data_IF_121141246788
#
_entry.id   IF_121141246788
#
_cell.length_a   1.000
_cell.length_b   1.000
_cell.length_c   1.000
_cell.angle_alpha   90.00
_cell.angle_beta   90.00
_cell.angle_gamma   90.00
#
_symmetry.space_group_name_H-M   'P 1'
#
loop_
_entity.id
_entity.type
_entity.pdbx_description
1 polymer ?
#
# COMPACT_ATOMS: atom_id res chain seq x y z
N UNK A 1 14.97 -26.60 -8.12
CA UNK A 1 15.44 -26.06 -6.08
C UNK A 1 13.96 -27.23 -5.23
N UNK A 2 15.14 -27.78 -4.69
CA UNK A 2 14.31 -29.22 -3.71
C UNK A 2 13.72 -28.63 -2.52
N UNK A 3 11.74 -28.70 -2.66
CA UNK A 3 11.49 -28.09 -0.74
C UNK A 3 10.87 -28.78 -0.45
N UNK A 4 10.73 -28.98 1.30
CA UNK A 4 10.53 -29.91 2.08
C UNK A 4 8.48 -28.91 2.21
N UNK A 5 7.99 -29.80 1.95
CA UNK A 5 6.61 -29.72 2.93
C UNK A 5 6.63 -29.60 4.63
N UNK A 6 5.77 -28.52 5.18
CA UNK A 6 6.10 -28.59 6.56
C UNK A 6 4.64 -27.73 6.63
N UNK A 7 4.20 -27.86 8.02
CA UNK A 7 2.90 -27.45 8.85
C UNK A 7 3.46 -26.10 9.82
N UNK A 8 2.12 -25.47 9.70
CA UNK A 8 2.17 -23.65 10.79
C UNK A 8 2.03 -24.68 12.21
N UNK A 9 2.48 -24.56 13.39
CA UNK A 9 2.33 -24.53 15.07
C UNK A 9 1.09 -23.97 15.19
N UNK A 10 0.55 -22.65 14.77
CA UNK A 10 -0.60 -22.07 15.18
C UNK A 10 -1.29 -22.29 14.33
N UNK A 11 -1.88 -22.55 13.23
CA UNK A 11 -2.86 -22.53 12.12
C UNK A 11 -3.06 -23.86 11.18
N UNK A 12 -2.01 -24.96 11.43
CA UNK A 12 -1.94 -25.96 10.95
C UNK A 12 -1.55 -25.75 8.97
N UNK A 13 -1.67 -24.79 8.71
CA UNK A 13 -1.45 -24.29 7.19
C UNK A 13 -0.19 -25.11 6.71
N UNK A 14 -0.13 -25.97 5.62
CA UNK A 14 1.34 -26.52 4.62
C UNK A 14 1.66 -25.66 3.94
N UNK A 15 3.19 -25.31 4.14
CA UNK A 15 4.05 -24.69 3.98
C UNK A 15 4.95 -25.22 3.06
N UNK A 16 5.55 -24.77 1.86
CA UNK A 16 6.56 -24.90 1.02
C UNK A 16 8.10 -24.47 1.58
N UNK A 17 8.94 -25.17 2.02
CA UNK A 17 10.14 -25.00 2.69
C UNK A 17 11.74 -24.49 1.94
N UNK A 18 12.78 -24.24 1.68
CA UNK A 18 13.75 -24.26 1.17
C UNK A 18 14.39 -25.63 1.97
N UNK A 19 15.19 -26.56 1.28
CA UNK A 19 15.76 -27.35 2.08
C UNK A 19 16.97 -27.00 2.51
N UNK A 20 16.87 -26.87 4.15
CA UNK A 20 17.80 -26.00 5.01
C UNK A 20 17.36 -25.07 5.93
N UNK A 21 16.20 -24.66 5.60
CA UNK A 21 15.64 -23.25 6.74
C UNK A 21 15.45 -24.06 8.01
N UNK A 22 15.45 -23.07 8.84
CA UNK A 22 15.74 -23.14 10.39
C UNK A 22 14.45 -22.84 10.75
N UNK A 23 14.11 -21.98 9.94
CA UNK A 23 12.85 -20.97 10.48
C UNK A 23 12.05 -20.96 9.25
N UNK A 24 10.32 -20.67 9.32
CA UNK A 24 9.56 -20.22 8.43
C UNK A 24 8.41 -19.43 8.94
N UNK A 25 7.88 -18.71 8.09
CA UNK A 25 7.30 -17.60 8.59
C UNK A 25 5.69 -17.85 7.56
N UNK A 26 4.60 -18.22 8.45
CA UNK A 26 3.33 -18.51 7.92
C UNK A 26 2.89 -17.24 7.43
N UNK A 27 2.44 -17.76 6.06
CA UNK A 27 1.65 -16.21 5.66
C UNK A 27 0.07 -16.19 5.66
N UNK A 28 -0.39 -17.55 6.16
CA UNK A 28 -2.03 -17.01 6.78
C UNK A 28 -1.90 -16.56 8.03
N UNK A 29 -0.96 -16.60 9.18
CA UNK A 29 -1.00 -16.20 10.80
C UNK A 29 0.06 -15.39 11.67
N UNK A 30 1.04 -15.15 10.35
CA UNK A 30 2.38 -14.67 10.39
C UNK A 30 3.45 -15.30 11.39
N UNK A 31 2.96 -16.64 12.13
CA UNK A 31 3.66 -16.98 13.59
C UNK A 31 4.68 -17.35 12.87
N UNK A 32 5.89 -17.37 13.27
CA UNK A 32 7.18 -18.23 13.13
C UNK A 32 7.45 -19.67 13.57
N UNK A 33 7.22 -20.52 13.04
CA UNK A 33 7.63 -22.07 13.25
C UNK A 33 8.99 -22.35 13.16
N UNK A 34 9.86 -22.31 14.30
CA UNK A 34 11.09 -23.05 14.23
C UNK A 34 11.24 -24.71 13.60
N UNK A 35 11.66 -24.99 12.34
CA UNK A 35 11.77 -26.61 11.80
C UNK A 35 12.86 -26.67 12.37
N UNK A 36 11.95 -28.14 12.85
CA UNK A 36 13.80 -28.68 13.26
C UNK A 36 14.64 -29.62 12.07
N UNK A 37 16.51 -29.43 12.66
CA UNK A 37 16.95 -30.21 11.50
C UNK A 37 16.36 -31.87 11.32
N UNK A 38 16.86 -32.57 10.41
CA UNK A 38 16.42 -33.91 10.18
C UNK A 38 17.18 -34.44 10.97
N UNK A 39 15.92 -35.32 12.16
CA UNK A 39 16.82 -36.49 12.92
C UNK A 39 17.44 -37.15 11.82
N UNK A 40 18.44 -37.70 11.88
CA UNK A 40 19.58 -38.60 11.38
C UNK A 40 19.28 -39.82 12.84
N UNK A 41 18.03 -40.86 12.40
CA UNK A 41 18.27 -41.96 13.43
C UNK A 41 19.27 -43.12 12.30
N UNK A 42 20.37 -43.49 12.86
CA UNK A 42 21.50 -44.21 11.91
C UNK A 42 22.44 -44.32 13.30
N UNK A 43 22.50 -45.35 13.20
CA UNK A 43 23.48 -46.49 14.12
C UNK A 43 24.96 -45.79 14.09
N UNK A 44 25.77 -46.05 14.85
CA UNK A 44 27.10 -45.67 15.16
C UNK A 44 27.66 -46.53 14.10
N UNK A 45 29.03 -46.23 13.98
CA UNK A 45 30.25 -46.48 13.11
C UNK A 45 31.41 -46.19 13.33
N UNK A 46 32.94 -46.28 13.36
CA UNK A 46 33.92 -45.44 13.65
C UNK A 46 34.28 -45.21 12.44
N UNK A 47 35.23 -44.30 12.40
CA UNK A 47 36.17 -43.48 11.63
C UNK A 47 36.24 -42.75 10.87
N UNK A 48 37.93 -42.04 10.52
CA UNK A 48 38.27 -40.72 9.99
C UNK A 48 38.03 -39.42 9.84
N UNK A 49 38.94 -38.94 10.86
CA UNK A 49 38.80 -37.53 10.47
C UNK A 49 40.05 -37.46 9.14
N UNK A 50 40.45 -36.31 8.42
CA UNK A 50 40.40 -34.58 9.05
C UNK A 50 39.53 -34.19 7.78
N UNK A 51 39.55 -32.61 8.28
CA UNK A 51 40.98 -31.46 9.05
C UNK A 51 40.31 -30.27 8.85
N UNK A 52 40.71 -28.88 9.24
CA UNK A 52 40.93 -27.68 9.51
C UNK A 52 42.43 -26.84 9.27
N UNK A 53 42.15 -26.20 8.06
CA UNK A 53 43.36 -25.18 8.07
C UNK A 53 43.26 -23.96 8.97
N UNK A 54 44.57 -23.30 9.87
CA UNK A 54 45.17 -22.83 11.11
C UNK A 54 44.31 -21.23 10.88
N UNK A 55 44.04 -20.55 12.02
CA UNK A 55 44.24 -19.17 12.04
C UNK A 55 45.67 -18.74 13.19
N UNK A 56 46.55 -18.22 12.93
CA UNK A 56 47.49 -17.92 13.10
C UNK A 56 47.51 -17.52 14.95
N UNK A 57 48.88 -17.25 15.74
CA UNK A 57 48.76 -17.46 17.23
C UNK A 57 49.00 -16.03 17.93
N UNK A 58 49.00 -15.81 19.20
CA UNK A 58 49.08 -15.04 20.75
C UNK A 58 50.74 -14.33 20.33
N UNK A 59 50.61 -13.57 21.07
CA UNK A 59 52.03 -13.26 21.34
C UNK A 59 52.11 -13.73 22.81
N UNK A 60 53.27 -13.59 23.62
CA UNK A 60 53.22 -14.75 24.96
C UNK A 60 53.15 -13.68 26.17
N UNK A 61 52.80 -14.17 27.38
CA UNK A 61 53.12 -13.90 28.53
C UNK A 61 54.83 -13.27 28.79
N UNK A 62 55.06 -11.97 29.33
CA UNK A 62 56.04 -11.98 30.64
C UNK A 62 55.31 -12.02 31.94
N UNK A 63 56.16 -12.19 33.56
CA UNK A 63 55.65 -12.36 34.59
C UNK A 63 56.23 -10.95 35.42
N UNK A 64 56.34 -11.74 36.67
CA UNK A 64 55.65 -10.38 37.52
C UNK A 64 56.70 -9.34 38.41
N UNK A 65 55.90 -8.50 38.70
CA UNK A 65 56.15 -8.16 40.45
C UNK A 65 56.00 -6.74 40.84
N UNK A 66 55.83 -6.39 42.43
CA UNK A 66 55.82 -5.29 43.00
C UNK A 66 54.33 -4.02 43.06
N UNK A 67 53.94 -4.31 44.17
CA UNK A 67 53.67 -2.87 45.86
C UNK A 67 52.36 -2.25 45.20
N UNK A 68 50.75 -2.67 45.90
CA UNK A 68 50.48 -1.79 46.92
C UNK A 68 50.47 0.00 46.36
N UNK A 69 49.52 0.43 46.26
CA UNK A 69 48.87 1.56 47.67
C UNK A 69 47.49 1.40 47.26
N UNK A 70 46.48 1.87 48.49
CA UNK A 70 45.35 2.07 48.59
C UNK A 70 45.00 3.82 48.92
N UNK A 71 44.46 4.39 48.15
CA UNK A 71 43.71 5.27 48.63
C UNK A 71 42.30 5.39 47.76
N UNK A 72 40.94 5.79 48.30
CA UNK A 72 39.70 5.65 47.83
C UNK A 72 39.59 7.68 48.00
N UNK A 73 39.21 7.85 46.03
CA UNK A 73 38.62 9.41 46.15
C UNK A 73 37.32 8.81 46.00
N UNK A 74 36.04 9.64 46.57
CA UNK A 74 34.97 10.14 46.72
C UNK A 74 33.86 10.08 45.53
N UNK A 75 32.83 9.73 46.38
CA UNK A 75 31.22 9.80 45.08
C UNK A 75 31.38 10.85 44.23
N UNK A 76 30.62 10.86 43.42
CA UNK A 76 30.37 11.77 42.37
C UNK A 76 29.14 11.03 41.48
N UNK A 77 27.83 11.94 41.54
CA UNK A 77 26.62 11.53 41.13
C UNK A 77 26.59 10.68 40.21
N UNK A 78 25.80 9.46 40.30
CA UNK A 78 25.06 9.00 38.84
C UNK A 78 24.00 9.92 38.02
N UNK A 79 24.80 9.76 37.08
CA UNK A 79 24.02 10.63 35.49
C UNK A 79 22.61 10.14 35.18
N UNK A 80 21.54 10.57 35.71
CA UNK A 80 20.25 10.24 34.90
C UNK A 80 20.97 9.92 33.69
N UNK A 81 20.44 8.59 33.31
CA UNK A 81 20.67 8.39 31.77
C UNK A 81 19.42 9.23 30.77
N UNK A 82 19.84 9.90 29.97
CA UNK A 82 19.12 10.54 28.94
C UNK A 82 18.24 9.29 28.37
N UNK A 83 16.81 8.91 28.83
CA UNK A 83 16.09 7.95 27.68
C UNK A 83 15.75 8.99 26.76
N UNK A 84 16.41 8.90 25.20
CA UNK A 84 16.16 9.13 24.33
C UNK A 84 14.75 8.73 24.07
N UNK A 85 13.94 9.15 23.65
CA UNK A 85 12.79 8.59 23.28
C UNK A 85 12.78 7.94 22.00
N UNK A 86 13.60 6.93 21.95
CA UNK A 86 13.72 5.95 20.64
C UNK A 86 11.89 5.36 20.38
N UNK A 87 11.20 5.86 19.55
CA UNK A 87 9.84 5.54 18.95
C UNK A 87 10.39 4.75 17.96
N UNK A 88 9.79 3.68 18.41
CA UNK A 88 9.66 2.20 17.94
C UNK A 88 9.36 2.57 16.32
N UNK A 89 10.48 1.95 14.95
CA UNK A 89 10.09 2.43 13.53
C UNK A 89 8.30 1.90 13.78
N UNK A 90 7.93 2.93 12.61
CA UNK A 90 6.55 2.46 12.33
C UNK A 90 6.75 1.59 11.55
N UNK A 91 5.86 0.40 12.53
CA UNK A 91 5.36 -1.01 12.22
C UNK A 91 4.26 -1.13 10.68
N UNK A 92 4.14 -0.35 10.64
CA UNK A 92 3.56 -0.11 9.12
C UNK A 92 4.06 1.40 8.55
N UNK A 93 4.79 0.92 7.20
CA UNK A 93 6.05 2.17 7.11
C UNK A 93 5.19 3.57 6.10
N UNK A 94 5.49 3.96 5.71
CA UNK A 94 5.74 4.67 5.02
C UNK A 94 4.48 5.43 4.06
N UNK A 95 3.75 3.98 3.27
CA UNK A 95 2.79 3.96 2.23
C UNK A 95 1.97 3.05 3.11
N UNK A 96 0.94 3.43 3.26
CA UNK A 96 -0.50 2.47 3.28
C UNK A 96 -1.64 2.78 2.50
N UNK A 97 -2.46 1.91 2.67
CA UNK A 97 -3.74 1.88 1.90
C UNK A 97 -4.88 1.07 2.54
N UNK A 98 -6.27 1.30 2.47
CA UNK A 98 -7.31 0.91 2.76
C UNK A 98 -8.07 0.96 1.62
N UNK A 99 -8.84 -0.41 0.89
CA UNK A 99 -9.45 -0.19 -0.07
C UNK A 99 -10.39 -1.19 0.13
N UNK A 100 -11.84 -0.47 -0.47
CA UNK A 100 -12.98 -1.36 -0.03
C UNK A 100 -13.78 -1.39 -1.48
N UNK A 101 -14.11 -2.68 -1.70
CA UNK A 101 -15.40 -3.56 -2.61
C UNK A 101 -16.31 -4.25 -2.05
N UNK A 102 -16.88 -3.70 -2.69
CA UNK A 102 -18.65 -3.68 -2.08
C UNK A 102 -19.77 -4.27 -3.27
N UNK A 103 -19.84 -5.47 -3.21
CA UNK A 103 -20.84 -6.43 -4.68
C UNK A 103 -22.08 -6.17 -3.86
N UNK A 104 -22.84 -6.12 -3.03
CA UNK A 104 -24.43 -6.18 -2.28
C UNK A 104 -24.93 -7.53 -2.41
N UNK A 105 -24.05 -7.90 -2.35
CA UNK A 105 -24.58 -9.26 -2.39
C UNK A 105 -25.65 -9.82 -2.01
N UNK A 106 -27.15 -10.51 -2.56
CA UNK A 106 -28.39 -10.78 -2.53
C UNK A 106 -29.33 -9.76 -2.26
N UNK A 107 -28.94 -8.83 -2.95
CA UNK A 107 -29.44 -7.34 -3.25
C UNK A 107 -29.77 -7.72 -5.08
N UNK A 108 -30.70 -7.10 -5.59
CA UNK A 108 -31.27 -6.54 -7.36
C UNK A 108 -30.35 -5.88 -7.53
N UNK A 109 -29.23 -5.25 -7.05
CA UNK A 109 -28.23 -4.60 -7.52
C UNK A 109 -26.32 -4.86 -7.05
N UNK A 110 -26.64 -6.02 -7.11
CA UNK A 110 -25.49 -6.85 -6.58
C UNK A 110 -24.49 -7.09 -7.61
N UNK A 111 -23.13 -6.15 -7.67
CA UNK A 111 -21.90 -6.12 -8.80
C UNK A 111 -20.66 -6.86 -8.27
N UNK A 112 -20.59 -7.18 -9.58
CA UNK A 112 -19.20 -7.98 -9.20
C UNK A 112 -17.50 -7.30 -9.44
N UNK A 113 -18.10 -6.28 -10.01
CA UNK A 113 -16.73 -5.42 -10.54
C UNK A 113 -15.65 -4.31 -9.20
N UNK A 114 -16.72 -4.04 -8.35
CA UNK A 114 -15.80 -3.13 -7.88
C UNK A 114 -15.28 -4.50 -6.53
N UNK A 115 -15.33 -5.41 -6.15
CA UNK A 115 -14.57 -6.56 -5.81
C UNK A 115 -13.25 -6.79 -6.29
N UNK A 116 -13.53 -6.98 -7.67
CA UNK A 116 -12.05 -6.83 -8.39
C UNK A 116 -11.29 -6.17 -8.69
N UNK A 117 -11.94 -4.74 -8.56
CA UNK A 117 -11.00 -3.41 -9.12
C UNK A 117 -9.98 -3.16 -7.51
N UNK A 118 -10.72 -3.32 -6.19
CA UNK A 118 -10.48 -3.78 -5.17
C UNK A 118 -9.00 -4.65 -4.95
N UNK A 119 -9.18 -5.73 -5.62
CA UNK A 119 -8.22 -6.86 -5.73
C UNK A 119 -6.98 -6.60 -6.35
N UNK A 120 -7.39 -5.66 -7.90
CA UNK A 120 -6.31 -5.50 -8.84
C UNK A 120 -5.62 -3.94 -8.12
N UNK A 121 -6.44 -3.25 -7.77
CA UNK A 121 -5.72 -1.86 -6.49
C UNK A 121 -4.50 -2.92 -5.88
N UNK A 122 -5.06 -3.79 -5.12
CA UNK A 122 -4.15 -4.25 -3.97
C UNK A 122 -3.19 -5.03 -4.57
N UNK A 123 -3.23 -5.76 -5.77
CA UNK A 123 -2.36 -6.06 -6.74
C UNK A 123 -0.95 -4.90 -7.14
N UNK A 124 -1.65 -4.46 -7.48
CA UNK A 124 -0.28 -3.32 -8.26
C UNK A 124 -0.05 -2.68 -7.13
N UNK A 125 -0.55 -1.85 -6.09
CA UNK A 125 0.42 -1.38 -4.90
C UNK A 125 1.41 -2.13 -4.43
N UNK A 126 0.69 -3.47 -4.40
CA UNK A 126 1.89 -4.28 -3.34
C UNK A 126 3.03 -4.40 -4.69
N UNK A 127 2.68 -5.05 -5.59
CA UNK A 127 3.63 -5.72 -6.40
C UNK A 127 4.43 -4.46 -7.55
N UNK A 128 3.67 -3.29 -7.78
CA UNK A 128 4.71 -2.49 -8.56
C UNK A 128 4.68 -1.36 -7.89
N UNK A 129 3.70 -0.84 -6.81
CA UNK A 129 4.22 0.71 -5.86
C UNK A 129 5.02 0.32 -4.31
N UNK A 130 5.18 -0.89 -4.32
CA UNK A 130 5.73 -0.98 -3.07
C UNK A 130 5.25 -1.11 -1.63
N UNK A 131 4.08 -1.14 -1.55
CA UNK A 131 3.15 -1.19 -0.32
C UNK A 131 3.60 -2.58 0.30
N UNK A 132 3.93 -2.23 1.51
CA UNK A 132 4.08 -3.39 2.34
C UNK A 132 2.77 -3.62 2.31
N UNK A 133 2.61 -5.34 2.43
CA UNK A 133 1.54 -6.59 2.48
C UNK A 133 0.82 -6.07 3.95
N UNK A 134 1.27 -5.54 4.91
CA UNK A 134 0.91 -5.88 6.40
C UNK A 134 0.44 -4.10 6.47
N UNK A 135 0.64 -3.56 5.35
CA UNK A 135 -0.11 -2.11 5.40
C UNK A 135 -0.85 -1.40 4.61
N UNK A 136 -1.30 -2.77 4.02
CA UNK A 136 -2.64 -2.51 2.84
C UNK A 136 -4.01 -3.39 3.32
N UNK A 137 -4.88 -2.71 4.08
CA UNK A 137 -6.42 -3.30 4.07
C UNK A 137 -6.94 -3.72 2.81
N UNK A 138 -7.72 -4.85 2.69
CA UNK A 138 -9.12 -5.12 2.04
C UNK A 138 -9.83 -5.12 3.13
N UNK A 139 -11.17 -4.54 2.24
CA UNK A 139 -12.45 -4.15 3.09
C UNK A 139 -13.57 -4.73 2.17
N UNK A 140 -14.05 -6.21 2.45
CA UNK A 140 -15.12 -6.37 1.17
C UNK A 140 -16.62 -6.22 2.20
N UNK A 141 -17.35 -5.46 2.07
CA UNK A 141 -18.41 -5.36 2.76
C UNK A 141 -19.19 -4.49 3.50
N UNK A 142 -20.11 -3.42 3.41
CA UNK A 142 -20.51 -2.65 4.29
C UNK A 142 -20.90 -1.36 3.36
N UNK A 143 -21.67 -0.26 3.63
CA UNK A 143 -22.01 1.02 3.82
C UNK A 143 -21.48 2.46 4.56
N UNK A 144 -20.53 3.24 3.92
CA UNK A 144 -20.03 3.95 4.51
C UNK A 144 -20.29 5.52 4.21
N UNK A 145 -20.40 6.39 5.08
CA UNK A 145 -20.42 7.70 4.61
C UNK A 145 -19.66 8.79 3.95
N UNK A 146 -19.62 9.86 3.15
CA UNK A 146 -18.84 10.67 2.75
C UNK A 146 -18.22 11.49 3.51
N UNK A 147 -19.15 11.98 4.78
CA UNK A 147 -18.79 13.20 6.11
C UNK A 147 -18.22 12.19 7.08
N UNK A 148 -18.41 10.43 6.91
CA UNK A 148 -17.53 9.54 7.76
C UNK A 148 -16.37 9.34 7.00
N UNK A 149 -15.90 9.13 5.63
CA UNK A 149 -14.93 9.31 5.17
C UNK A 149 -14.01 10.59 5.66
N UNK A 150 -14.69 11.71 5.35
CA UNK A 150 -13.86 12.93 5.15
C UNK A 150 -13.34 13.44 7.04
N UNK A 151 -14.42 13.03 7.95
CA UNK A 151 -13.95 12.98 9.22
C UNK A 151 -12.43 12.10 9.82
N UNK A 152 -12.87 11.11 9.09
CA UNK A 152 -11.85 9.95 9.89
C UNK A 152 -10.58 9.73 9.21
N UNK A 153 -10.27 10.00 7.42
CA UNK A 153 -9.35 9.52 6.96
C UNK A 153 -8.74 10.99 6.25
N UNK A 154 -9.62 11.99 6.10
CA UNK A 154 -9.06 13.45 5.40
C UNK A 154 -8.59 14.54 6.45
N UNK A 155 -9.93 14.90 7.35
CA UNK A 155 -9.46 16.09 8.73
C UNK A 155 -8.14 15.68 9.31
N UNK A 156 -8.08 14.79 9.93
CA UNK A 156 -6.97 14.19 10.63
C UNK A 156 -5.41 14.17 10.17
N UNK A 157 -5.42 14.69 8.58
CA UNK A 157 -4.07 13.43 7.94
C UNK A 157 -3.02 14.95 8.64
N UNK A 158 -1.61 14.35 9.14
CA UNK A 158 -1.08 15.31 9.57
C UNK A 158 0.11 16.13 8.55
N UNK A 159 1.15 17.10 9.15
CA UNK A 159 1.62 17.75 8.30
C UNK A 159 2.62 17.14 7.50
N UNK A 160 3.04 17.18 6.31
CA UNK A 160 3.57 16.07 5.24
C UNK A 160 3.39 14.49 5.15
N UNK A 161 2.00 14.83 5.45
CA UNK A 161 1.34 13.34 4.95
C UNK A 161 0.49 13.85 3.50
N UNK A 162 0.50 12.86 2.54
CA UNK A 162 -0.23 12.38 1.30
C UNK A 162 -1.41 11.61 1.09
N UNK A 163 -2.31 12.21 0.80
CA UNK A 163 -3.41 11.17 0.80
C UNK A 163 -4.52 10.69 -0.90
N UNK A 164 -4.44 9.74 -1.53
CA UNK A 164 -5.02 9.61 -2.57
C UNK A 164 -6.06 8.79 -2.57
N UNK A 165 -7.49 9.42 -2.76
CA UNK A 165 -8.56 8.57 -3.27
C UNK A 165 -8.69 8.53 -4.57
N UNK A 166 -8.79 7.36 -4.86
CA UNK A 166 -9.65 6.69 -5.89
C UNK A 166 -10.71 6.24 -5.78
N UNK A 167 -11.98 6.50 -6.58
CA UNK A 167 -13.17 6.14 -6.25
C UNK A 167 -14.14 5.92 -7.42
N UNK A 168 -14.28 4.75 -7.52
CA UNK A 168 -14.92 4.21 -8.81
C UNK A 168 -16.31 4.04 -8.61
N UNK A 169 -16.74 4.48 -8.70
CA UNK A 169 -18.61 4.83 -8.47
C UNK A 169 -19.63 5.82 -8.72
N UNK A 170 -20.63 5.16 -10.03
CA UNK A 170 -21.90 6.51 -9.54
C UNK A 170 -21.72 7.43 -8.29
N UNK A 171 -22.12 8.53 -8.93
CA UNK A 171 -22.27 9.63 -7.81
C UNK A 171 -21.24 9.79 -6.82
N UNK A 172 -20.03 9.95 -7.34
CA UNK A 172 -18.79 10.26 -6.55
C UNK A 172 -18.43 11.63 -6.23
N UNK A 173 -18.64 12.86 -6.56
CA UNK A 173 -17.94 13.98 -6.99
C UNK A 173 -17.82 14.86 -5.12
N UNK A 174 -18.48 14.40 -4.39
CA UNK A 174 -18.48 14.47 -2.85
C UNK A 174 -17.58 13.70 -2.17
N UNK A 175 -17.25 12.48 -2.35
CA UNK A 175 -16.50 11.38 -1.56
C UNK A 175 -15.86 11.81 -0.40
N UNK A 176 -15.04 12.44 -1.15
CA UNK A 176 -13.80 12.75 -0.31
C UNK A 176 -14.21 14.38 0.67
N UNK A 177 -15.09 15.22 0.07
CA UNK A 177 -16.13 16.21 -0.09
C UNK A 177 -14.64 17.03 0.17
N UNK A 178 -13.77 17.10 -0.54
CA UNK A 178 -11.92 18.08 -0.98
C UNK A 178 -12.98 19.35 -1.78
N UNK A 179 -12.23 20.51 -0.75
CA UNK A 179 -12.80 21.99 -1.25
C UNK A 179 -12.58 22.25 -2.68
N UNK A 180 -11.70 21.80 -3.25
CA UNK A 180 -11.28 22.19 -4.89
C UNK A 180 -11.86 21.23 -5.59
N UNK A 181 -12.53 21.60 -6.54
CA UNK A 181 -12.63 20.78 -8.20
C UNK A 181 -12.09 21.21 -9.40
N UNK A 182 -11.40 19.85 -9.92
CA UNK A 182 -10.34 20.54 -11.27
C UNK A 182 -11.61 20.39 -12.72
N UNK A 183 -11.98 20.96 -13.61
CA UNK A 183 -12.71 21.28 -14.82
C UNK A 183 -11.60 21.24 -15.76
N UNK A 184 -11.53 19.83 -16.83
CA UNK A 184 -10.33 19.57 -17.77
C UNK A 184 -10.90 19.43 -18.85
N UNK A 185 -10.90 20.30 -20.08
CA UNK A 185 -11.20 20.21 -20.96
C UNK A 185 -10.85 19.37 -21.96
N UNK A 186 -11.09 18.78 -22.99
CA UNK A 186 -10.35 17.66 -24.18
C UNK A 186 -9.44 18.35 -24.43
N UNK A 187 -9.43 19.94 -24.57
CA UNK A 187 -8.14 20.79 -25.32
C UNK A 187 -6.60 20.85 -24.56
N UNK A 188 -6.97 20.11 -22.95
CA UNK A 188 -5.80 20.27 -22.08
C UNK A 188 -6.12 21.78 -21.04
N UNK A 189 -6.88 22.43 -21.34
CA UNK A 189 -7.42 23.59 -20.56
C UNK A 189 -8.04 23.57 -18.82
N UNK A 190 -7.60 23.58 -18.20
CA UNK A 190 -8.05 23.08 -16.56
C UNK A 190 -7.94 24.51 -15.51
N UNK A 191 -9.27 24.56 -14.98
CA UNK A 191 -9.52 25.49 -13.86
C UNK A 191 -9.51 24.75 -12.83
N UNK A 192 -9.33 25.45 -11.68
CA UNK A 192 -10.03 24.82 -10.61
C UNK A 192 -11.19 25.73 -9.93
N UNK A 193 -12.36 24.83 -9.64
CA UNK A 193 -13.08 25.55 -8.95
C UNK A 193 -13.04 25.36 -7.30
N UNK A 194 -13.59 26.59 -6.57
CA UNK A 194 -13.76 26.46 -5.15
C UNK A 194 -14.89 26.34 -5.09
N UNK A 195 -15.47 25.49 -4.33
CA UNK A 195 -16.67 24.59 -3.17
C UNK A 195 -16.63 24.54 -2.05
N UNK A 196 -15.69 25.39 -1.51
CA UNK A 196 -15.95 25.36 -0.03
C UNK A 196 -17.43 25.99 0.62
N UNK A 197 -17.90 25.03 0.76
CA UNK A 197 -19.83 25.66 1.68
C UNK A 197 -19.32 26.05 3.01
N UNK A 198 -19.87 26.33 3.99
CA UNK A 198 -20.04 26.87 5.19
C UNK A 198 -19.04 26.18 6.23
N UNK A 199 -19.20 24.90 5.80
CA UNK A 199 -18.63 23.56 7.11
C UNK A 199 -16.91 23.79 6.56
N UNK A 200 -16.27 23.62 7.65
CA UNK A 200 -14.73 23.50 7.34
C UNK A 200 -14.45 22.14 6.33
N UNK A 201 -13.79 21.94 5.32
CA UNK A 201 -13.58 20.78 4.74
C UNK A 201 -12.27 20.21 4.70
N UNK A 202 -11.23 21.02 4.86
CA UNK A 202 -9.49 21.23 4.57
C UNK A 202 -9.15 19.64 5.83
N UNK A 203 -7.66 19.77 5.42
CA UNK A 203 -7.20 19.00 6.30
C UNK A 203 -6.09 19.12 7.42
N UNK A 204 -5.62 19.18 8.53
CA UNK A 204 -4.89 19.46 9.51
C UNK A 204 -3.43 19.57 9.17
N UNK A 205 -3.09 19.63 7.72
CA UNK A 205 -1.54 19.97 7.03
C UNK A 205 -1.06 19.23 6.09
N UNK A 206 -1.68 17.90 5.94
CA UNK A 206 -1.56 16.77 4.67
C UNK A 206 -1.87 17.73 3.82
N UNK A 207 -2.00 17.07 2.56
CA UNK A 207 -2.40 17.55 1.24
C UNK A 207 -3.18 15.89 0.93
N UNK A 208 -4.58 16.31 0.43
CA UNK A 208 -5.28 15.29 0.08
C UNK A 208 -5.72 15.33 -1.62
N UNK A 209 -5.64 14.52 -2.66
CA UNK A 209 -6.05 14.07 -3.78
C UNK A 209 -7.42 12.84 -3.92
N UNK A 210 -8.15 13.72 -4.47
CA UNK A 210 -9.44 12.68 -5.09
C UNK A 210 -9.20 12.26 -6.48
N UNK A 211 -10.05 11.26 -7.56
CA UNK A 211 -9.80 10.99 -8.70
C UNK A 211 -10.86 9.99 -8.87
N UNK A 212 -12.30 10.66 -9.03
CA UNK A 212 -13.35 9.58 -8.80
C UNK A 212 -14.09 9.72 -10.81
N UNK A 213 -15.15 8.60 -10.67
CA UNK A 213 -15.42 8.57 -11.95
C UNK A 213 -16.91 9.59 -11.72
N UNK A 214 -17.14 10.75 -13.06
CA UNK A 214 -18.34 11.10 -12.64
C UNK A 214 -18.96 10.58 -13.63
N UNK A 215 -20.54 10.29 -14.02
CA UNK A 215 -21.71 9.64 -14.50
C UNK A 215 -22.76 10.72 -14.39
N UNK A 216 -23.08 11.14 -15.77
CA UNK A 216 -23.79 11.64 -16.49
C UNK A 216 -25.29 10.89 -16.31
N UNK A 217 -25.90 10.52 -16.06
CA UNK A 217 -26.99 9.93 -15.80
C UNK A 217 -27.08 7.96 -16.55
N UNK A 218 -26.58 7.26 -16.75
CA UNK A 218 -26.68 5.98 -16.97
C UNK A 218 -25.71 4.92 -16.47
N UNK A 219 -26.56 4.07 -15.68
CA UNK A 219 -26.28 2.82 -15.54
C UNK A 219 -24.69 2.41 -15.26
N UNK A 220 -23.70 2.47 -14.52
CA UNK A 220 -22.49 2.22 -14.43
C UNK A 220 -22.60 0.52 -14.46
N UNK A 221 -22.28 -0.63 -15.54
CA UNK A 221 -22.37 -1.65 -15.90
C UNK A 221 -20.91 -2.08 -15.22
N UNK A 222 -20.43 -2.82 -14.44
CA UNK A 222 -19.07 -3.54 -14.18
C UNK A 222 -18.93 -4.51 -15.67
N UNK A 223 -17.81 -3.78 -16.43
CA UNK A 223 -17.73 -4.17 -18.05
C UNK A 223 -16.53 -5.30 -17.76
N UNK A 224 -16.77 -6.26 -18.05
CA UNK A 224 -15.47 -7.25 -18.71
C UNK A 224 -14.85 -6.99 -19.85
N UNK A 225 -14.76 -5.58 -20.54
CA UNK A 225 -13.98 -5.47 -22.01
C UNK A 225 -12.70 -4.94 -21.79
N UNK A 226 -12.26 -4.67 -20.71
CA UNK A 226 -11.10 -4.40 -20.36
C UNK A 226 -10.16 -5.47 -19.89
N UNK A 227 -10.46 -6.41 -19.62
CA UNK A 227 -9.31 -7.60 -19.40
C UNK A 227 -10.02 -8.98 -19.49
N UNK A 228 -11.52 -9.17 -19.46
CA UNK A 228 -12.69 -10.50 -19.77
C UNK A 228 -12.83 -10.46 -18.32
N UNK A 229 -12.59 -10.04 -17.49
CA UNK A 229 -12.79 -10.05 -16.16
C UNK A 229 -14.09 -8.64 -15.75
N UNK A 230 -14.89 -8.61 -15.24
CA UNK A 230 -15.86 -7.40 -14.78
C UNK A 230 -14.91 -6.40 -13.68
N UNK A 231 -14.76 -4.81 -14.10
CA UNK A 231 -13.90 -3.84 -13.76
C UNK A 231 -14.37 -2.80 -14.32
N UNK A 232 -13.98 -1.96 -12.92
CA UNK A 232 -14.60 -0.51 -13.05
C UNK A 232 -13.37 0.38 -14.23
N UNK A 233 -13.71 1.34 -15.18
CA UNK A 233 -13.10 2.16 -15.98
C UNK A 233 -12.46 2.52 -15.21
N UNK A 234 -12.65 3.55 -14.46
CA UNK A 234 -11.55 4.59 -13.83
C UNK A 234 -10.45 3.16 -13.33
N UNK A 235 -10.84 2.63 -12.07
CA UNK A 235 -9.75 1.70 -11.99
C UNK A 235 -8.92 0.84 -13.01
N UNK A 236 -9.24 1.01 -14.39
CA UNK A 236 -8.32 0.02 -15.27
C UNK A 236 -7.76 0.49 -15.68
N UNK A 237 -8.03 2.59 -15.98
CA UNK A 237 -7.43 2.84 -16.74
C UNK A 237 -6.28 3.96 -15.93
N UNK A 238 -6.57 3.98 -14.52
CA UNK A 238 -5.31 4.36 -13.73
C UNK A 238 -3.97 3.78 -13.11
N UNK A 239 -4.61 2.15 -13.32
CA UNK A 239 -3.81 1.04 -13.16
C UNK A 239 -2.49 0.94 -14.57
N UNK A 240 -3.42 1.25 -15.35
CA UNK A 240 -2.81 0.98 -16.54
C UNK A 240 -2.16 2.30 -16.81
N UNK A 241 -2.59 3.30 -16.98
CA UNK A 241 -1.74 4.63 -17.02
C UNK A 241 -0.51 4.81 -16.21
N UNK A 242 -0.77 4.40 -14.78
CA UNK A 242 0.76 4.11 -14.25
C UNK A 242 1.70 2.93 -14.23
N UNK A 243 1.76 2.22 -14.85
CA UNK A 243 2.47 0.92 -15.28
C UNK A 243 3.17 1.15 -16.09
N UNK A 244 2.56 1.75 -17.14
CA UNK A 244 2.98 2.33 -18.67
C UNK A 244 4.17 3.45 -18.47
N UNK A 245 3.65 4.66 -17.79
CA UNK A 245 4.23 5.89 -17.61
C UNK A 245 4.90 6.33 -16.18
N UNK A 246 6.20 5.86 -15.95
CA UNK A 246 7.01 6.85 -15.12
C UNK A 246 6.96 8.45 -14.67
N UNK A 247 6.99 8.88 -13.92
CA UNK A 247 7.11 10.23 -13.65
C UNK A 247 6.08 11.03 -14.01
N UNK A 248 4.66 10.86 -13.80
CA UNK A 248 3.37 11.46 -14.26
C UNK A 248 3.20 12.69 -13.65
N UNK A 249 2.30 13.71 -14.68
CA UNK A 249 1.63 14.69 -13.62
C UNK A 249 0.17 14.50 -13.95
N UNK A 250 -0.05 15.42 -12.84
CA UNK A 250 -1.73 15.07 -12.55
C UNK A 250 -2.85 15.33 -14.23
N UNK A 251 -2.10 16.67 -14.81
CA UNK A 251 -2.81 16.65 -16.04
C UNK A 251 -2.40 15.49 -16.82
N UNK A 252 -1.12 15.22 -17.17
CA UNK A 252 -0.56 13.47 -18.23
C UNK A 252 -1.55 12.44 -17.52
N UNK A 253 -1.74 11.94 -16.31
CA UNK A 253 -2.92 11.12 -15.91
C UNK A 253 -4.01 10.85 -16.27
N UNK A 254 -4.74 12.30 -16.05
CA UNK A 254 -6.02 12.42 -15.91
C UNK A 254 -6.60 12.24 -17.79
N UNK A 255 -4.90 13.00 -18.21
CA UNK A 255 -5.67 13.01 -19.82
C UNK A 255 -5.34 12.17 -20.42
N UNK A 256 -4.56 10.78 -20.20
CA UNK A 256 -4.08 9.60 -20.75
C UNK A 256 -5.55 8.59 -19.78
N UNK A 257 -5.61 8.80 -18.82
CA UNK A 257 -6.66 8.05 -17.94
C UNK A 257 -8.25 8.71 -19.41
N UNK A 258 -9.16 9.61 -19.46
CA UNK A 258 -9.54 9.93 -20.61
C UNK A 258 -9.37 9.09 -22.01
N UNK A 259 -8.36 9.33 -22.63
CA UNK A 259 -8.06 8.10 -23.78
C UNK A 259 -8.23 7.24 -23.58
N UNK A 260 -7.41 6.53 -22.46
CA UNK A 260 -8.24 5.00 -22.18
C UNK A 260 -9.64 4.66 -22.32
N UNK A 261 -10.48 5.24 -21.34
CA UNK A 261 -11.94 5.05 -21.14
C UNK A 261 -12.76 5.68 -22.85
N UNK A 262 -12.41 6.38 -23.11
CA UNK A 262 -12.89 6.84 -24.90
C UNK A 262 -12.68 5.83 -25.54
N UNK A 263 -11.10 5.13 -25.73
CA UNK A 263 -11.21 4.24 -26.72
C UNK A 263 -11.20 2.85 -26.84
N UNK A 264 -11.44 2.71 -25.43
CA UNK A 264 -12.08 1.11 -25.02
C UNK A 264 -13.90 1.57 -25.19
N UNK A 265 -14.73 2.22 -25.13
CA UNK A 265 -15.93 2.91 -25.05
C UNK A 265 -16.21 2.47 -26.53
N UNK A 266 -15.49 3.17 -27.49
CA UNK A 266 -15.27 2.90 -29.02
C UNK A 266 -15.32 1.46 -30.02
N UNK A 267 -14.28 1.12 -28.98
CA UNK A 267 -13.58 -0.27 -29.27
C UNK A 267 -15.14 -1.22 -29.15
N UNK A 268 -15.99 -1.13 -28.02
CA UNK A 268 -16.82 -1.83 -27.70
C UNK A 268 -18.01 -1.35 -28.46
N UNK A 269 -18.37 -0.20 -29.54
CA UNK A 269 -19.54 0.62 -30.34
C UNK A 269 -20.25 0.96 -29.41
N UNK A 270 -20.03 1.32 -28.26
CA UNK A 270 -20.84 2.19 -27.42
C UNK A 270 -20.80 3.70 -27.68
N UNK A 271 -21.45 4.26 -28.83
CA UNK A 271 -21.31 5.42 -29.67
C UNK A 271 -22.10 6.90 -29.26
N UNK A 272 -22.43 6.82 -27.82
CA UNK A 272 -23.26 7.65 -26.96
C UNK A 272 -22.61 8.67 -26.50
N UNK A 273 -22.77 9.52 -27.23
CA UNK A 273 -22.76 11.16 -26.46
C UNK A 273 -22.91 11.40 -25.04
N UNK A 274 -23.58 10.26 -24.23
CA UNK A 274 -24.84 10.83 -23.27
C UNK A 274 -23.59 9.14 -21.95
N UNK A 275 -22.81 8.61 -22.51
CA UNK A 275 -22.15 7.31 -21.88
C UNK A 275 -20.67 7.49 -21.37
N UNK A 276 -19.83 8.63 -21.83
CA UNK A 276 -18.61 8.56 -20.59
C UNK A 276 -18.31 9.15 -19.59
N UNK A 277 -17.94 7.79 -19.29
CA UNK A 277 -17.38 7.90 -17.97
C UNK A 277 -15.92 8.87 -18.02
N UNK A 278 -16.23 10.42 -17.12
CA UNK A 278 -15.01 11.44 -17.16
C UNK A 278 -14.53 11.09 -15.33
N UNK A 279 -13.11 10.86 -15.50
CA UNK A 279 -12.25 11.04 -14.88
C UNK A 279 -12.27 12.61 -14.15
N UNK A 280 -12.25 12.57 -13.11
CA UNK A 280 -12.91 14.32 -12.06
C UNK A 280 -11.70 14.26 -11.08
N UNK A 281 -10.98 15.33 -10.66
CA UNK A 281 -10.12 15.71 -9.83
C UNK A 281 -10.55 16.47 -8.84
N UNK A 282 -10.14 16.11 -7.66
CA UNK A 282 -10.19 16.90 -6.65
C UNK A 282 -9.60 16.78 -5.70
N UNK A 283 -9.15 18.33 -4.81
CA UNK A 283 -8.00 18.81 -3.87
C UNK A 283 -8.26 19.35 -2.84
N UNK A 284 -7.43 19.09 -1.64
CA UNK A 284 -7.66 20.34 -0.66
C UNK A 284 -6.57 21.66 -1.15
N UNK A 285 -6.40 21.53 -1.81
CA UNK A 285 -5.24 22.87 -2.42
C UNK A 285 -5.00 23.24 -3.86
N UNK A 286 -5.67 24.36 -4.21
CA UNK A 286 -5.30 24.61 -5.62
C UNK A 286 -3.54 24.05 -6.23
N UNK A 287 -3.41 23.31 -7.69
CA UNK A 287 -1.89 23.06 -7.63
C UNK A 287 -2.19 23.04 -9.91
N UNK A 288 -0.62 23.20 -9.62
CA UNK A 288 -0.08 23.66 -11.05
C UNK A 288 -0.45 22.24 -11.54
N UNK A 289 -1.81 21.45 -12.11
CA UNK A 289 -1.74 20.04 -12.86
C UNK A 289 -0.30 19.74 -13.91
N UNK A 290 -0.05 20.30 -14.73
CA UNK A 290 1.30 19.85 -15.34
C UNK A 290 2.82 20.02 -14.62
N UNK A 291 2.52 20.43 -13.91
CA UNK A 291 3.96 20.68 -13.00
C UNK A 291 4.36 19.55 -11.45
N UNK A 292 2.83 19.38 -10.86
CA UNK A 292 2.62 18.60 -9.98
C UNK A 292 3.25 16.80 -10.33
N UNK A 293 3.87 16.29 -9.86
CA UNK A 293 3.96 14.99 -10.26
C UNK A 293 2.87 14.00 -9.23
N UNK A 294 2.46 12.89 -10.06
CA UNK A 294 1.93 12.14 -9.14
C UNK A 294 2.81 11.35 -8.12
N UNK A 295 2.49 11.19 -7.21
CA UNK A 295 3.77 10.27 -6.00
C UNK A 295 2.92 9.89 -4.93
N UNK A 296 2.78 8.37 -5.32
CA UNK A 296 1.76 6.98 -4.67
C UNK A 296 2.95 6.05 -4.11
#
# INVERSE_FOLDING_TARGET
>A
MDVRRCKCQRCGMNIAAPIGAQTIICPRCQFVTQLQPPRHNGFANNNMRPEFPAYPARPRRMNPNVNNNFKPQQFNRPMSPQINNIRPPPVHGRKRAVLCGINYRGHAKSLKGSINDALSMRYFLVEKLGFPIASVIVLTEGRILDDEINSTIVRPLPPGAILHGIIDTCFSGTFLDLPFLCRINRAGYFKWEDHRMRAYKGTSGGTAFSISACDDHQNSGDTTAFTGVPMGALTYSFIQTLEQETKLTYGRLIMSMQNKIQETQKALGLNGANETQEPQLSSSEPFDIHSKLVAI
#
